data_IF_570966604281
#
_entry.id   IF_570966604281
#
_cell.length_a   1.000
_cell.length_b   1.000
_cell.length_c   1.000
_cell.angle_alpha   90.00
_cell.angle_beta   90.00
_cell.angle_gamma   90.00
#
_symmetry.space_group_name_H-M   'P 1'
#
loop_
_entity.id
_entity.type
_entity.pdbx_description
1 polymer ?
#
# COMPACT_ATOMS: atom_id res chain seq x y z
N UNK A 1 -11.15 -2.01 8.11
CA UNK A 1 -10.55 -2.16 7.10
C UNK A 1 -9.92 -0.26 6.41
N UNK A 2 -8.78 -0.26 5.46
CA UNK A 2 -8.43 0.96 5.40
C UNK A 2 -8.23 0.73 3.48
N UNK A 3 -8.77 1.41 2.66
CA UNK A 3 -8.16 1.11 0.73
C UNK A 3 -9.52 1.28 0.63
N UNK A 4 -8.89 2.19 -1.01
CA UNK A 4 -10.34 1.95 -2.19
C UNK A 4 -10.80 0.57 -2.16
N UNK A 5 -11.97 0.46 -2.72
CA UNK A 5 -12.46 -1.14 -1.94
C UNK A 5 -12.43 -1.87 -3.77
N UNK A 6 -12.21 -1.05 -4.57
CA UNK A 6 -11.87 -1.99 -6.07
C UNK A 6 -10.75 -2.46 -6.31
N UNK A 7 -9.21 -1.98 -5.17
CA UNK A 7 -8.14 -2.79 -5.38
C UNK A 7 -7.87 -3.79 -4.05
N UNK A 8 -8.84 -4.34 -3.32
CA UNK A 8 -8.48 -5.21 -2.18
C UNK A 8 -8.63 -6.61 -2.87
N UNK A 9 -7.50 -7.24 -1.76
CA UNK A 9 -7.36 -8.49 -2.59
C UNK A 9 -8.06 -9.12 -1.98
N UNK A 10 -8.35 -10.66 -2.18
CA UNK A 10 -9.96 -11.69 -1.95
C UNK A 10 -9.50 -12.30 -0.64
N UNK A 11 -8.11 -12.46 -0.14
CA UNK A 11 -7.63 -12.81 1.00
C UNK A 11 -7.77 -11.72 2.51
N UNK A 12 -7.48 -10.56 1.59
CA UNK A 12 -7.99 -9.04 2.58
C UNK A 12 -9.33 -9.07 3.12
N UNK A 13 -10.40 -9.38 2.55
CA UNK A 13 -11.86 -9.10 2.29
C UNK A 13 -12.07 -10.77 3.44
N UNK A 14 -11.55 -11.86 2.92
CA UNK A 14 -11.58 -12.93 3.81
C UNK A 14 -10.91 -12.93 5.02
N UNK A 15 -10.16 -12.06 5.87
CA UNK A 15 -9.37 -11.70 6.56
C UNK A 15 -8.42 -13.22 7.52
N UNK A 16 -8.27 -13.55 6.61
CA UNK A 16 -7.31 -15.18 6.37
C UNK A 16 -5.96 -14.55 6.74
N UNK A 17 -5.48 -13.48 6.77
CA UNK A 17 -4.22 -12.81 6.83
C UNK A 17 -3.52 -12.29 5.04
N UNK A 18 -2.66 -11.24 5.24
CA UNK A 18 -2.38 -11.06 4.32
C UNK A 18 -0.67 -11.06 4.43
N UNK A 19 0.13 -10.85 2.90
CA UNK A 19 1.34 -10.75 2.75
C UNK A 19 1.29 -9.30 1.77
N UNK A 20 2.73 -9.71 1.31
CA UNK A 20 3.17 -8.80 0.16
C UNK A 20 2.14 -8.98 -1.14
N UNK A 21 2.16 -10.15 -1.18
CA UNK A 21 1.13 -10.81 -2.52
C UNK A 21 -0.37 -9.62 -3.14
N UNK A 22 -0.69 -9.43 -1.97
CA UNK A 22 -1.66 -8.18 -1.97
C UNK A 22 -1.44 -6.82 -2.61
N UNK A 23 -0.38 -6.64 -2.69
CA UNK A 23 0.33 -5.76 -3.50
C UNK A 23 0.43 -5.98 -5.34
N UNK A 24 0.75 -7.54 -5.55
CA UNK A 24 0.40 -7.94 -6.68
C UNK A 24 -0.60 -7.66 -7.18
N UNK A 25 -2.17 -8.10 -6.66
CA UNK A 25 -3.42 -8.00 -6.82
C UNK A 25 -3.73 -6.58 -7.42
N UNK A 26 -3.04 -5.97 -6.09
CA UNK A 26 -3.30 -4.38 -7.12
C UNK A 26 -2.83 -3.93 -7.49
N UNK A 27 -1.76 -4.48 -8.17
CA UNK A 27 -0.93 -4.14 -9.76
C UNK A 27 -1.55 -4.77 -10.69
N UNK A 28 -2.85 -6.21 -10.60
CA UNK A 28 -3.19 -6.52 -11.70
C UNK A 28 -4.34 -5.28 -11.49
N UNK A 29 -4.96 -5.40 -10.91
CA UNK A 29 -5.95 -4.26 -10.85
C UNK A 29 -5.55 -2.83 -11.76
N UNK A 30 -4.52 -2.28 -11.23
CA UNK A 30 -4.39 -0.70 -11.58
C UNK A 30 -3.92 -1.07 -13.17
N UNK A 31 -3.25 -2.06 -13.79
CA UNK A 31 -3.20 -2.50 -14.91
C UNK A 31 -4.65 -2.97 -15.87
N UNK A 32 -5.65 -3.47 -15.28
CA UNK A 32 -6.75 -3.46 -15.99
C UNK A 32 -7.37 -1.82 -16.49
N UNK A 33 -7.68 -1.27 -15.17
CA UNK A 33 -8.11 0.21 -15.09
C UNK A 33 -7.20 0.71 -16.08
N UNK A 34 -5.95 1.06 -15.95
CA UNK A 34 -5.07 1.46 -17.13
C UNK A 34 -5.41 1.17 -18.67
N UNK A 35 -5.74 0.05 -18.92
CA UNK A 35 -6.54 -0.57 -20.55
C UNK A 35 -7.56 -0.07 -20.81
N UNK A 36 -8.12 -1.00 -19.91
CA UNK A 36 -9.97 -0.38 -19.97
C UNK A 36 -10.66 0.75 -19.75
N UNK A 37 -10.06 1.54 -19.07
CA UNK A 37 -10.43 2.97 -18.27
C UNK A 37 -11.21 2.75 -17.17
N UNK A 38 -11.69 1.18 -16.27
CA UNK A 38 -12.42 1.40 -15.33
C UNK A 38 -11.51 0.31 -14.35
N UNK A 39 -11.77 -0.36 -13.39
CA UNK A 39 -11.63 -1.33 -12.77
C UNK A 39 -12.30 -2.62 -12.70
N UNK A 40 -11.53 -3.96 -12.61
CA UNK A 40 -12.13 -5.13 -13.30
C UNK A 40 -13.57 -5.40 -12.20
N UNK A 41 -13.62 -4.90 -10.84
CA UNK A 41 -14.82 -5.32 -10.05
C UNK A 41 -15.52 -4.33 -9.94
N UNK A 42 -15.47 -3.00 -10.43
CA UNK A 42 -16.43 -2.09 -10.61
C UNK A 42 -18.25 -2.09 -10.77
N UNK A 43 -18.47 -1.59 -9.63
CA UNK A 43 -19.84 -1.47 -9.50
C UNK A 43 -20.44 -0.75 -8.43
N UNK A 44 -22.05 -0.97 -8.75
CA UNK A 44 -22.80 0.60 -7.87
C UNK A 44 -22.71 0.85 -6.73
N UNK A 45 -21.95 -0.10 -5.74
CA UNK A 45 -22.10 0.17 -4.73
C UNK A 45 -21.22 -0.99 -3.95
N UNK A 46 -20.33 -0.34 -2.77
CA UNK A 46 -18.92 -1.35 -2.38
C UNK A 46 -19.40 -3.16 -1.99
N UNK A 47 -20.47 -3.11 -1.61
CA UNK A 47 -21.54 -4.70 -1.33
C UNK A 47 -20.99 -5.29 -2.40
N UNK A 48 -21.69 -4.96 -4.03
CA UNK A 48 -21.19 -5.42 -4.94
C UNK A 48 -19.96 -6.04 -5.42
N UNK A 49 -19.44 -4.70 -5.19
CA UNK A 49 -17.52 -4.66 -5.36
C UNK A 49 -16.46 -5.83 -4.75
N UNK A 50 -17.21 -6.18 -3.37
CA UNK A 50 -16.78 -7.60 -2.79
C UNK A 50 -17.35 -8.27 -3.01
N UNK A 51 -18.77 -8.42 -3.73
CA UNK A 51 -19.35 -9.71 -4.09
C UNK A 51 -18.69 -10.50 -5.17
N UNK A 52 -18.18 -9.59 -6.22
CA UNK A 52 -17.79 -9.32 -7.66
C UNK A 52 -15.89 -10.03 -7.49
N UNK A 53 -15.04 -9.38 -6.33
CA UNK A 53 -13.96 -9.69 -5.65
C UNK A 53 -14.34 -11.15 -5.45
N UNK A 54 -14.90 -11.73 -4.38
CA UNK A 54 -15.31 -12.77 -4.09
C UNK A 54 -15.65 -14.26 -4.82
N UNK A 55 -16.37 -13.86 -5.84
CA UNK A 55 -16.90 -14.14 -6.62
C UNK A 55 -15.68 -14.31 -7.85
N UNK A 56 -14.81 -14.10 -8.42
CA UNK A 56 -13.81 -13.58 -9.41
C UNK A 56 -14.50 -13.43 -10.52
N UNK A 57 -15.33 -12.15 -10.87
CA UNK A 57 -16.68 -11.36 -11.68
C UNK A 57 -15.81 -10.62 -12.06
N UNK A 58 -15.25 -11.18 -13.17
CA UNK A 58 -14.14 -10.32 -14.43
C UNK A 58 -14.51 -10.13 -15.68
N UNK A 59 -14.62 -8.54 -16.09
CA UNK A 59 -15.26 -8.71 -17.43
C UNK A 59 -13.66 -8.99 -18.82
N UNK A 60 -13.75 -10.19 -18.62
CA UNK A 60 -12.59 -10.58 -19.76
C UNK A 60 -12.73 -10.26 -21.09
N UNK A 61 -14.17 -9.68 -21.56
CA UNK A 61 -14.02 -9.68 -22.96
C UNK A 61 -13.63 -8.28 -23.15
N UNK A 62 -14.25 -7.64 -22.59
CA UNK A 62 -13.16 -6.13 -22.66
C UNK A 62 -11.95 -5.74 -22.48
N UNK A 63 -11.05 -6.75 -21.20
CA UNK A 63 -10.16 -6.62 -21.61
C UNK A 63 -9.28 -7.03 -22.84
N UNK A 64 -10.18 -8.45 -23.64
CA UNK A 64 -9.49 -8.73 -24.54
C UNK A 64 -10.02 -7.80 -25.67
N UNK A 65 -10.55 -6.91 -25.88
CA UNK A 65 -11.14 -6.36 -27.12
C UNK A 65 -10.12 -5.39 -27.06
N UNK A 66 -8.99 -4.94 -25.84
CA UNK A 66 -8.28 -3.61 -26.17
C UNK A 66 -6.81 -3.94 -25.90
N UNK A 67 -7.12 -5.07 -25.13
CA UNK A 67 -5.24 -5.22 -24.97
C UNK A 67 -4.75 -6.37 -25.46
N UNK A 68 -3.22 -6.18 -25.56
CA UNK A 68 -2.25 -7.06 -26.15
C UNK A 68 -2.42 -8.58 -25.62
N UNK A 69 -2.13 -9.87 -26.06
CA UNK A 69 -1.99 -11.09 -25.64
C UNK A 69 -1.20 -11.37 -24.41
N UNK A 70 -0.19 -10.23 -24.10
CA UNK A 70 0.43 -10.39 -23.47
C UNK A 70 0.27 -9.37 -22.41
N UNK A 71 -0.51 -8.51 -22.12
CA UNK A 71 -1.03 -7.59 -21.19
C UNK A 71 -1.75 -8.46 -20.86
N UNK A 72 -3.22 -9.04 -21.44
CA UNK A 72 -4.10 -9.70 -21.29
C UNK A 72 -3.62 -10.84 -20.06
N UNK A 73 -2.64 -11.72 -20.70
CA UNK A 73 -1.70 -12.93 -20.24
C UNK A 73 -0.82 -12.66 -18.60
N UNK A 74 -0.53 -11.17 -18.64
CA UNK A 74 -0.02 -10.52 -17.45
C UNK A 74 -0.97 -10.78 -16.21
N UNK A 75 -2.24 -9.45 -16.39
CA UNK A 75 -3.46 -9.13 -15.55
C UNK A 75 -3.47 -10.85 -15.17
N UNK A 76 -4.18 -11.45 -16.22
CA UNK A 76 -4.90 -13.29 -15.70
C UNK A 76 -3.76 -14.10 -14.46
N UNK A 77 -2.34 -13.39 -14.91
CA UNK A 77 -1.76 -14.57 -13.52
C UNK A 77 -1.25 -13.23 -12.51
N UNK A 78 -1.76 -11.91 -12.61
CA UNK A 78 -1.95 -10.78 -11.35
C UNK A 78 -2.94 -11.14 -10.30
N UNK A 79 -4.20 -11.16 -11.16
CA UNK A 79 -5.42 -11.77 -10.60
C UNK A 79 -6.09 -13.18 -10.64
N UNK A 80 -4.77 -13.46 -9.64
CA UNK A 80 -4.85 -15.26 -9.12
C UNK A 80 -5.42 -15.05 -7.50
N UNK A 81 -7.09 -15.86 -7.55
CA UNK A 81 -7.09 -16.14 -6.19
C UNK A 81 -6.12 -16.37 -4.84
N UNK A 82 -5.78 -17.97 -5.10
CA UNK A 82 -4.89 -18.03 -4.48
C UNK A 82 -3.55 -17.06 -4.62
N UNK A 83 -3.50 -16.61 -3.15
CA UNK A 83 -2.16 -15.69 -2.81
C UNK A 83 -0.47 -16.67 -3.47
N UNK A 84 -0.79 -17.73 -2.74
CA UNK A 84 0.42 -18.79 -3.51
C UNK A 84 0.76 -19.15 -5.05
N UNK A 85 -0.18 -18.95 -5.82
CA UNK A 85 -0.09 -19.38 -7.19
C UNK A 85 -0.15 -18.18 -7.79
N UNK A 86 -0.43 -16.77 -7.49
CA UNK A 86 -0.21 -15.72 -7.70
C UNK A 86 1.20 -15.30 -8.22
N UNK A 87 1.31 -14.45 -9.41
CA UNK A 87 2.48 -14.27 -10.16
C UNK A 87 3.27 -13.05 -9.11
N UNK A 88 4.32 -12.92 -8.54
CA UNK A 88 5.03 -12.52 -8.03
C UNK A 88 4.90 -13.06 -6.27
N UNK A 89 4.23 -13.88 -6.47
CA UNK A 89 4.53 -14.73 -5.46
C UNK A 89 5.72 -15.35 -4.17
N UNK A 90 6.94 -15.40 -5.58
CA UNK A 90 7.68 -15.47 -5.10
C UNK A 90 9.04 -14.95 -5.58
N UNK A 91 8.19 -13.21 -5.27
CA UNK A 91 8.99 -11.94 -5.52
C UNK A 91 8.96 -11.36 -6.98
N UNK A 92 9.04 -10.14 -6.71
CA UNK A 92 9.52 -9.28 -8.34
C UNK A 92 9.41 -9.16 -9.31
N UNK A 93 10.73 -10.67 -9.69
CA UNK A 93 11.81 -11.07 -10.40
C UNK A 93 10.52 -11.57 -11.38
N UNK A 94 9.65 -12.85 -10.84
CA UNK A 94 9.00 -13.32 -12.10
C UNK A 94 8.21 -12.22 -12.72
N UNK A 95 7.45 -11.00 -12.02
CA UNK A 95 6.53 -10.17 -12.63
C UNK A 95 7.45 -9.22 -13.53
N UNK A 96 8.75 -9.19 -13.15
CA UNK A 96 9.50 -8.10 -14.30
C UNK A 96 10.11 -9.27 -15.41
N UNK A 97 10.31 -10.59 -15.60
CA UNK A 97 10.55 -11.39 -16.25
C UNK A 97 9.65 -11.68 -17.26
N UNK A 98 8.07 -11.30 -17.03
CA UNK A 98 7.01 -11.40 -18.16
C UNK A 98 7.23 -10.91 -19.28
N UNK A 99 6.82 -11.29 -20.50
CA UNK A 99 7.13 -11.36 -21.72
C UNK A 99 6.30 -9.99 -21.64
N UNK A 100 5.01 -9.28 -21.67
CA UNK A 100 4.95 -7.72 -21.55
C UNK A 100 6.13 -6.81 -21.20
N UNK A 101 6.49 -7.07 -20.19
CA UNK A 101 7.76 -6.13 -20.24
C UNK A 101 9.44 -6.65 -21.12
N UNK A 102 9.18 -7.29 -22.07
CA UNK A 102 10.24 -7.67 -22.84
C UNK A 102 10.71 -6.53 -23.36
N UNK A 103 11.99 -6.33 -23.19
CA UNK A 103 12.82 -4.89 -24.21
C UNK A 103 13.02 -4.09 -22.82
N UNK A 104 12.27 -4.39 -21.83
CA UNK A 104 12.55 -3.34 -20.52
C UNK A 104 14.01 -3.49 -19.99
N UNK A 105 14.78 -2.35 -19.89
CA UNK A 105 15.98 -2.85 -19.14
C UNK A 105 15.85 -2.04 -17.29
N UNK A 106 15.45 -2.91 -16.62
CA UNK A 106 15.14 -2.92 -15.22
C UNK A 106 15.76 -1.80 -14.90
N UNK A 107 17.60 -1.81 -14.95
CA UNK A 107 18.19 -1.27 -14.27
C UNK A 107 18.69 0.13 -14.63
N UNK A 108 18.51 0.85 -16.38
CA UNK A 108 18.25 2.08 -16.62
C UNK A 108 17.27 2.39 -16.27
N UNK A 109 16.12 2.00 -16.19
CA UNK A 109 14.76 2.48 -15.36
C UNK A 109 14.76 2.98 -14.02
N UNK A 110 15.74 2.27 -13.26
CA UNK A 110 15.59 2.50 -11.66
C UNK A 110 17.04 3.77 -11.86
N UNK A 111 18.16 3.62 -12.46
CA UNK A 111 19.34 4.07 -12.27
C UNK A 111 20.35 5.19 -12.98
N UNK A 112 18.58 5.76 -14.54
CA UNK A 112 18.90 6.31 -14.96
C UNK A 112 18.05 6.96 -16.18
N UNK A 113 17.35 7.88 -15.19
CA UNK A 113 15.53 7.99 -15.66
C UNK A 113 15.86 9.59 -16.94
N UNK A 114 17.40 10.14 -17.16
CA UNK A 114 17.42 10.53 -18.32
C UNK A 114 17.71 9.82 -19.95
N UNK A 115 18.09 8.49 -19.55
CA UNK A 115 18.31 7.69 -21.06
C UNK A 115 16.59 6.80 -21.45
N UNK A 116 16.03 7.48 -20.50
CA UNK A 116 14.22 6.67 -21.02
C UNK A 116 13.58 7.97 -21.00
N UNK A 117 12.77 7.99 -21.95
CA UNK A 117 11.79 8.88 -22.70
C UNK A 117 10.51 8.58 -22.00
N UNK A 118 9.85 9.21 -20.96
CA UNK A 118 8.25 8.77 -21.09
C UNK A 118 7.58 8.64 -21.85
N UNK A 119 6.59 8.46 -22.20
CA UNK A 119 5.55 8.74 -23.46
C UNK A 119 4.70 9.80 -23.77
N UNK A 120 4.69 10.12 -22.09
CA UNK A 120 3.92 11.27 -21.84
C UNK A 120 4.68 12.56 -20.84
N UNK A 121 5.07 13.38 -21.36
CA UNK A 121 5.47 14.61 -20.96
C UNK A 121 4.67 15.80 -20.36
N UNK A 122 4.77 15.75 -18.98
CA UNK A 122 3.61 17.07 -18.50
C UNK A 122 3.76 18.55 -19.29
N UNK A 123 3.09 19.33 -19.70
CA UNK A 123 3.43 20.32 -19.92
C UNK A 123 3.18 21.75 -19.42
N UNK A 124 4.35 22.00 -18.30
CA UNK A 124 4.10 23.31 -17.36
C UNK A 124 4.73 24.65 -18.09
N UNK A 125 3.93 25.83 -17.64
CA UNK A 125 3.64 26.82 -17.94
C UNK A 125 4.98 27.46 -16.81
N UNK A 126 5.38 26.66 -15.73
CA UNK A 126 6.04 27.64 -14.44
C UNK A 126 6.67 26.76 -13.38
N UNK A 127 7.33 26.79 -12.59
CA UNK A 127 7.49 25.67 -11.24
C UNK A 127 6.26 26.13 -10.16
N UNK A 128 5.56 26.85 -10.76
CA UNK A 128 4.60 26.67 -9.59
C UNK A 128 3.08 26.03 -10.06
N UNK A 129 3.01 25.60 -11.80
CA UNK A 129 2.04 25.43 -12.31
C UNK A 129 1.12 24.40 -11.64
N UNK A 130 -0.15 24.33 -11.51
CA UNK A 130 -1.07 23.40 -10.72
C UNK A 130 -2.26 22.77 -11.44
N UNK A 131 -1.68 22.84 -12.88
CA UNK A 131 -3.07 22.86 -14.11
C UNK A 131 -3.68 21.42 -14.27
N UNK A 132 -2.49 20.36 -13.55
CA UNK A 132 -2.89 18.82 -13.71
C UNK A 132 -3.20 17.96 -12.50
N UNK A 133 -3.95 19.82 -11.70
CA UNK A 133 -4.90 19.25 -10.46
C UNK A 133 -6.14 19.47 -10.67
N UNK A 134 -7.19 18.72 -10.44
CA UNK A 134 -8.60 19.62 -9.86
C UNK A 134 -8.84 20.72 -9.72
N UNK A 135 -9.58 21.25 -10.23
CA UNK A 135 -9.97 23.47 -9.87
C UNK A 135 -10.29 23.21 -8.13
N UNK A 136 -11.10 22.59 -7.76
CA UNK A 136 -11.65 22.06 -6.16
C UNK A 136 -10.64 22.02 -5.36
N UNK A 137 -9.68 22.06 -5.65
CA UNK A 137 -8.44 21.80 -4.48
C UNK A 137 -7.07 23.02 -5.02
N UNK A 138 -7.61 23.99 -5.55
CA UNK A 138 -6.86 25.16 -5.89
C UNK A 138 -7.63 26.04 -5.05
N UNK A 139 -8.52 26.05 -5.19
CA UNK A 139 -9.45 27.17 -4.14
C UNK A 139 -9.06 26.87 -2.76
N UNK A 140 -9.10 26.17 -2.46
CA UNK A 140 -8.69 25.74 -0.99
C UNK A 140 -7.62 25.68 -0.63
N UNK A 141 -7.21 27.26 -0.37
CA UNK A 141 -5.41 27.58 0.14
C UNK A 141 -5.70 28.64 0.93
N UNK A 142 -6.15 28.69 2.20
CA UNK A 142 -5.76 29.99 2.86
C UNK A 142 -6.21 29.95 4.51
N UNK A 143 -6.08 28.79 5.28
CA UNK A 143 -5.87 29.01 6.66
C UNK A 143 -6.09 27.31 6.97
N UNK A 144 -5.18 27.07 7.93
CA UNK A 144 -5.03 26.28 8.96
C UNK A 144 -6.64 26.49 9.69
N UNK A 145 -7.48 25.38 9.25
CA UNK A 145 -8.59 25.48 9.76
C UNK A 145 -8.49 24.97 11.50
N UNK A 146 -8.92 25.65 12.24
CA UNK A 146 -9.11 25.72 13.89
C UNK A 146 -9.85 24.90 14.19
N UNK A 147 -9.61 23.65 14.19
CA UNK A 147 -10.22 22.98 14.57
C UNK A 147 -11.03 23.32 16.11
N UNK A 148 -12.83 23.43 15.62
CA UNK A 148 -13.83 23.85 16.40
C UNK A 148 -13.79 22.67 17.56
N UNK A 149 -12.92 23.18 18.52
CA UNK A 149 -13.44 22.21 19.81
C UNK A 149 -12.02 21.65 20.45
N UNK A 150 -10.64 22.17 19.51
CA UNK A 150 -9.67 22.57 20.60
C UNK A 150 -9.70 23.36 21.75
N UNK A 151 -9.77 22.62 23.37
CA UNK A 151 -9.82 23.03 24.20
C UNK A 151 -8.09 24.06 24.73
N UNK A 152 -8.22 25.18 24.79
CA UNK A 152 -7.14 25.88 25.36
C UNK A 152 -6.19 25.45 25.74
N UNK A 153 -6.46 24.19 26.86
CA UNK A 153 -5.66 23.40 27.75
C UNK A 153 -5.62 22.20 27.44
N UNK A 154 -4.89 21.54 26.31
CA UNK A 154 -4.14 19.99 25.76
C UNK A 154 -3.39 20.26 26.96
N UNK A 155 -3.27 19.28 27.81
CA UNK A 155 -2.44 18.97 28.94
C UNK A 155 -0.95 18.68 28.13
N UNK A 156 -0.09 19.48 28.22
CA UNK A 156 1.52 19.36 28.07
C UNK A 156 2.16 17.73 28.21
N UNK A 157 1.20 17.30 28.91
CA UNK A 157 1.70 16.16 29.23
C UNK A 157 1.01 14.99 28.02
N UNK A 158 0.33 15.23 27.23
CA UNK A 158 0.15 14.76 25.74
C UNK A 158 0.83 14.63 24.41
N UNK A 159 1.57 15.08 24.52
CA UNK A 159 2.73 15.39 23.10
C UNK A 159 3.67 13.91 23.41
N UNK A 160 3.57 13.04 23.82
CA UNK A 160 4.34 12.16 23.75
C UNK A 160 4.51 11.48 22.86
N UNK A 161 3.01 10.98 22.36
CA UNK A 161 2.47 10.41 21.65
C UNK A 161 3.22 10.59 19.82
N UNK A 162 3.85 11.77 19.48
CA UNK A 162 4.47 12.55 18.38
C UNK A 162 6.24 12.68 18.79
N UNK A 163 6.71 12.26 19.89
CA UNK A 163 7.93 11.94 20.06
C UNK A 163 8.92 11.85 19.08
N UNK A 164 8.67 11.22 18.18
CA UNK A 164 9.42 10.30 17.22
C UNK A 164 8.95 11.00 15.60
N UNK A 165 7.72 12.14 16.03
CA UNK A 165 7.67 12.67 14.49
C UNK A 165 8.11 13.30 13.50
N UNK A 166 9.24 14.36 14.59
CA UNK A 166 10.32 14.83 13.79
C UNK A 166 11.22 14.07 12.76
N UNK A 167 11.61 14.38 11.21
CA UNK A 167 12.02 14.02 10.22
C UNK A 167 12.79 14.71 9.58
N UNK A 168 14.45 14.73 9.51
CA UNK A 168 14.75 15.14 8.49
C UNK A 168 15.62 14.71 7.21
N UNK A 169 15.39 14.66 6.00
CA UNK A 169 15.92 13.53 5.06
C UNK A 169 17.17 14.08 5.05
N UNK A 170 18.34 12.80 5.27
CA UNK A 170 19.80 13.03 4.88
C UNK A 170 20.01 13.61 3.53
N UNK A 171 19.68 13.43 2.61
CA UNK A 171 19.95 14.37 1.28
C UNK A 171 20.09 15.44 1.38
N UNK A 172 18.54 15.88 2.12
CA UNK A 172 18.18 17.30 2.74
C UNK A 172 19.58 17.72 3.35
N UNK A 173 19.86 17.34 4.67
CA UNK A 173 21.26 17.74 5.44
C UNK A 173 22.52 17.59 4.53
N UNK A 174 22.77 16.67 3.54
CA UNK A 174 23.94 16.82 2.50
C UNK A 174 23.91 18.20 2.03
N UNK A 175 22.94 18.57 1.26
CA UNK A 175 22.58 19.82 0.75
C UNK A 175 22.80 20.93 1.55
N UNK A 176 22.32 21.32 2.54
CA UNK A 176 22.16 22.04 3.52
C UNK A 176 24.10 22.49 4.22
N UNK A 177 24.79 21.21 4.05
CA UNK A 177 25.94 21.24 4.40
C UNK A 177 27.14 21.07 3.41
N UNK A 178 26.48 21.41 2.19
CA UNK A 178 27.54 21.43 0.93
C UNK A 178 28.52 22.43 1.25
N UNK A 179 28.59 23.39 2.23
CA UNK A 179 29.68 24.29 2.24
C UNK A 179 30.46 23.94 3.31
N UNK A 180 30.37 23.28 3.99
CA UNK A 180 31.53 22.35 4.82
C UNK A 180 31.67 21.46 4.24
N UNK A 181 31.28 20.82 3.69
CA UNK A 181 31.43 19.55 2.70
C UNK A 181 32.73 19.74 1.82
N UNK A 182 32.63 21.04 1.16
CA UNK A 182 33.41 21.11 0.00
C UNK A 182 34.28 22.06 0.87
N UNK A 183 34.62 22.90 1.81
CA UNK A 183 35.58 23.38 2.74
C UNK A 183 36.45 22.05 3.39
N UNK A 184 35.99 21.43 3.60
CA UNK A 184 36.65 20.19 4.14
C UNK A 184 37.16 19.20 3.48
N UNK A 185 36.67 19.57 1.74
CA UNK A 185 37.98 18.55 0.62
C UNK A 185 38.63 19.73 -0.14
N UNK A 186 38.66 21.26 0.09
CA UNK A 186 40.13 21.48 0.38
C UNK A 186 40.98 21.76 1.22
N UNK A 187 40.72 21.43 2.63
CA UNK A 187 41.60 20.92 3.38
C UNK A 187 42.07 19.08 3.13
N UNK A 188 41.78 18.49 2.39
CA UNK A 188 42.69 17.16 2.70
C UNK A 188 43.92 16.89 1.12
N UNK A 189 44.40 17.68 1.20
CA UNK A 189 46.00 17.24 0.43
C UNK A 189 46.50 17.71 1.71
N UNK A 190 47.44 16.65 2.41
CA UNK A 190 47.67 16.30 3.08
C UNK A 190 47.24 15.16 4.89
N UNK A 191 47.97 14.03 4.54
CA UNK A 191 47.55 12.95 5.16
C UNK A 191 46.50 12.44 5.09
N UNK A 192 46.83 10.80 4.34
CA UNK A 192 46.18 9.90 4.19
C UNK A 192 45.13 9.25 5.44
N UNK A 193 43.90 9.14 4.97
CA UNK A 193 42.93 8.36 5.94
C UNK A 193 42.61 7.41 4.82
N UNK A 194 43.52 6.45 5.10
CA UNK A 194 42.91 5.04 4.33
C UNK A 194 42.13 4.35 5.60
N UNK A 195 40.61 4.30 5.65
CA UNK A 195 39.54 3.28 6.14
C UNK A 195 38.19 3.80 5.29
N UNK A 196 37.78 3.06 4.40
CA UNK A 196 36.45 2.85 3.76
C UNK A 196 35.12 2.65 4.36
N UNK A 197 34.10 3.21 4.52
CA UNK A 197 32.71 3.13 5.48
C UNK A 197 32.72 1.62 5.68
N UNK A 198 32.99 1.03 4.86
CA UNK A 198 32.48 -0.53 4.85
C UNK A 198 33.03 -1.38 5.94
N UNK A 199 34.09 -0.94 6.16
CA UNK A 199 35.16 -1.94 7.31
C UNK A 199 34.59 -1.36 8.66
N UNK A 200 34.28 0.09 8.86
CA UNK A 200 33.90 0.47 10.09
C UNK A 200 32.34 -0.02 10.51
N UNK A 201 31.71 -0.26 9.45
CA UNK A 201 30.11 -1.18 9.75
C UNK A 201 30.46 -2.62 10.00
N UNK A 202 31.31 -2.77 9.40
CA UNK A 202 31.35 -4.63 10.05
C UNK A 202 32.09 -4.63 11.09
N UNK A 203 32.53 -3.81 12.28
CA UNK A 203 33.54 -3.95 13.46
C UNK A 203 32.24 -3.27 14.24
N UNK A 204 30.78 -2.49 14.34
CA UNK A 204 30.11 -2.21 15.14
C UNK A 204 29.07 -3.51 14.65
N UNK A 205 28.97 -3.96 13.68
CA UNK A 205 27.87 -5.08 13.55
C UNK A 205 28.35 -6.46 14.06
N UNK A 206 29.60 -6.86 14.47
CA UNK A 206 30.24 -7.52 15.74
C UNK A 206 30.00 -6.93 16.94
N UNK A 207 30.00 -5.70 17.00
CA UNK A 207 29.69 -5.48 18.46
C UNK A 207 28.75 -5.43 19.30
N UNK A 208 27.77 -5.69 17.80
CA UNK A 208 26.06 -5.79 18.52
C UNK A 208 25.82 -7.43 18.46
N UNK A 209 26.08 -8.22 18.18
CA UNK A 209 26.06 -9.28 18.07
C UNK A 209 26.29 -10.21 19.43
N UNK A 210 27.09 -9.49 20.31
CA UNK A 210 28.13 -10.07 21.45
C UNK A 210 27.19 -10.02 22.76
N UNK A 211 25.44 -9.25 22.35
CA UNK A 211 25.36 -9.02 24.37
C UNK A 211 23.45 -8.68 24.02
N UNK A 212 22.90 -10.27 24.58
CA UNK A 212 21.46 -10.04 25.15
C UNK A 212 20.57 -10.24 23.75
N UNK A 213 20.29 -11.62 22.87
CA UNK A 213 19.31 -11.86 22.22
C UNK A 213 19.22 -13.43 23.09
N UNK A 214 18.82 -13.66 24.05
CA UNK A 214 18.49 -15.27 24.60
C UNK A 214 17.80 -14.47 25.82
N UNK A 215 16.15 -14.35 26.15
CA UNK A 215 15.20 -14.06 26.76
C UNK A 215 14.63 -13.14 26.37
N UNK A 216 13.48 -13.45 25.34
CA UNK A 216 12.33 -12.86 25.69
C UNK A 216 11.06 -13.30 23.78
N UNK A 217 11.42 -14.71 24.27
CA UNK A 217 10.33 -15.56 23.68
C UNK A 217 9.53 -15.90 24.63
N UNK A 218 8.31 -15.83 24.44
CA UNK A 218 7.42 -16.72 25.55
C UNK A 218 6.61 -15.31 26.59
N UNK A 219 5.58 -14.21 26.49
CA UNK A 219 4.26 -14.04 26.45
C UNK A 219 3.73 -13.00 26.47
N UNK A 220 2.16 -13.28 25.48
CA UNK A 220 1.34 -11.90 25.65
C UNK A 220 0.74 -12.04 24.12
N UNK A 221 0.58 -12.93 23.74
CA UNK A 221 -0.23 -12.67 21.83
C UNK A 221 -0.94 -13.68 21.37
N UNK A 222 -2.24 -13.70 22.05
CA UNK A 222 -3.24 -14.81 22.21
C UNK A 222 -3.22 -14.39 20.15
N UNK A 223 -3.33 -15.28 19.17
CA UNK A 223 -3.93 -15.37 18.35
C UNK A 223 -5.10 -15.76 18.33
N UNK A 224 -5.88 -14.65 17.54
CA UNK A 224 -7.50 -15.22 17.46
C UNK A 224 -7.80 -16.15 16.28
N UNK A 225 -8.53 -16.97 16.33
CA UNK A 225 -8.58 -18.44 15.96
C UNK A 225 -9.73 -17.89 15.06
N UNK A 226 -9.30 -18.29 13.65
CA UNK A 226 -10.78 -18.57 12.65
C UNK A 226 -12.07 -17.93 12.78
N UNK A 227 -12.48 -19.01 13.43
CA UNK A 227 -13.76 -18.98 13.95
C UNK A 227 -14.02 -17.96 15.16
N UNK A 228 -13.10 -17.64 15.73
CA UNK A 228 -13.35 -16.39 17.12
C UNK A 228 -13.02 -14.87 15.57
N UNK A 229 -12.34 -14.60 15.20
CA UNK A 229 -12.26 -13.26 14.25
C UNK A 229 -13.70 -13.45 13.42
N UNK A 230 -14.34 -14.39 12.84
CA UNK A 230 -15.92 -14.47 12.41
C UNK A 230 -16.63 -14.28 13.33
N UNK A 231 -16.86 -14.33 14.39
CA UNK A 231 -17.47 -14.23 15.68
C UNK A 231 -17.50 -12.47 16.25
N UNK A 232 -16.18 -12.27 16.05
CA UNK A 232 -15.56 -10.44 16.19
C UNK A 232 -16.63 -9.85 15.25
N UNK A 233 -16.43 -9.80 13.70
CA UNK A 233 -16.95 -9.61 12.73
C UNK A 233 -18.30 -9.51 13.11
N UNK A 234 -18.73 -10.72 13.04
CA UNK A 234 -20.66 -10.80 13.76
C UNK A 234 -20.94 -9.59 14.63
N UNK A 235 -19.84 -9.69 15.76
CA UNK A 235 -20.13 -8.40 16.93
C UNK A 235 -20.00 -7.30 16.48
N UNK A 236 -19.04 -6.90 15.85
CA UNK A 236 -18.90 -5.67 15.17
C UNK A 236 -20.42 -4.90 14.66
N UNK A 237 -21.15 -6.51 13.35
CA UNK A 237 -22.32 -5.97 12.43
C UNK A 237 -23.48 -5.56 13.33
N UNK A 238 -23.20 -6.12 14.78
CA UNK A 238 -24.13 -6.16 15.65
C UNK A 238 -24.53 -5.17 16.82
N UNK A 239 -22.78 -4.65 16.88
CA UNK A 239 -22.61 -3.35 17.58
C UNK A 239 -23.33 -1.90 16.48
N UNK A 240 -23.46 -1.98 15.27
CA UNK A 240 -23.52 -1.17 14.13
C UNK A 240 -25.07 -1.06 14.59
N UNK A 241 -25.75 -1.92 15.32
CA UNK A 241 -27.33 -1.83 15.19
C UNK A 241 -27.87 -0.95 16.19
N UNK A 242 -27.25 -0.93 17.59
CA UNK A 242 -27.42 -0.69 18.87
C UNK A 242 -26.85 1.17 19.05
N UNK A 243 -26.35 1.92 17.51
CA UNK A 243 -26.34 3.24 17.44
C UNK A 243 -27.00 4.02 16.66
N UNK A 244 -28.07 3.03 15.54
CA UNK A 244 -29.15 4.16 15.35
C UNK A 244 -30.74 3.95 15.73
N UNK A 245 -31.39 5.21 15.63
CA UNK A 245 -32.51 5.39 15.87
C UNK A 245 -33.88 5.07 15.31
N UNK A 246 -34.83 4.58 15.71
CA UNK A 246 -35.39 3.37 14.96
C UNK A 246 -36.41 3.84 14.09
N UNK A 247 -36.16 3.70 12.66
CA UNK A 247 -36.62 4.15 11.62
C UNK A 247 -36.13 3.92 10.22
N UNK A 248 -36.43 2.32 9.94
CA UNK A 248 -36.38 1.92 8.60
C UNK A 248 -35.92 0.23 8.29
N UNK A 249 -37.14 -0.22 8.06
CA UNK A 249 -37.12 -1.63 7.61
C UNK A 249 -35.91 -1.57 6.35
N UNK A 250 -35.02 -2.27 6.62
CA UNK A 250 -33.57 -2.28 5.63
C UNK A 250 -33.78 -3.82 5.00
N UNK A 251 -33.89 -4.32 3.93
CA UNK A 251 -33.61 -5.34 3.66
C UNK A 251 -32.02 -6.12 3.59
N UNK A 252 -30.80 -5.04 3.55
CA UNK A 252 -29.74 -5.13 3.35
C UNK A 252 -28.88 -5.49 4.46
N UNK A 253 -29.25 -5.46 5.73
CA UNK A 253 -28.77 -6.04 7.12
C UNK A 253 -29.23 -7.74 7.27
N UNK A 254 -29.89 -8.07 6.78
CA UNK A 254 -30.21 -9.18 6.37
C UNK A 254 -29.61 -10.61 5.72
N UNK A 255 -29.19 -9.83 4.77
CA UNK A 255 -28.45 -10.55 3.64
C UNK A 255 -26.96 -10.98 3.72
N UNK A 256 -26.22 -9.78 4.51
CA UNK A 256 -24.77 -10.36 4.49
C UNK A 256 -24.57 -10.97 5.69
N UNK A 257 -25.83 -11.26 6.41
CA UNK A 257 -25.88 -12.04 7.42
C UNK A 257 -26.28 -13.49 7.01
N UNK A 258 -26.68 -13.68 6.05
CA UNK A 258 -27.32 -14.77 5.36
C UNK A 258 -26.20 -15.46 4.74
N UNK A 259 -25.06 -14.44 3.83
CA UNK A 259 -24.07 -14.92 2.82
C UNK A 259 -22.65 -15.36 3.75
N UNK A 260 -22.81 -14.31 4.98
CA UNK A 260 -21.50 -15.13 5.98
C UNK A 260 -21.80 -16.35 6.74
N UNK A 261 -23.25 -16.61 6.73
CA UNK A 261 -23.87 -17.64 7.69
C UNK A 261 -23.89 -19.06 6.49
N UNK A 262 -24.06 -18.75 5.61
CA UNK A 262 -24.21 -19.55 4.46
C UNK A 262 -22.61 -20.39 4.03
N UNK A 263 -21.50 -19.31 4.10
CA UNK A 263 -20.21 -19.75 4.10
C UNK A 263 -19.56 -20.40 5.10
N UNK A 264 -19.90 -19.96 6.46
CA UNK A 264 -19.67 -20.86 7.69
C UNK A 264 -20.45 -22.41 7.84
N UNK A 265 -21.55 -22.56 7.40
CA UNK A 265 -22.23 -23.64 7.25
C UNK A 265 -21.30 -24.18 5.91
N UNK A 266 -21.04 -24.02 5.12
CA UNK A 266 -20.25 -24.72 4.32
C UNK A 266 -18.31 -25.04 4.46
N UNK A 267 -18.21 -24.48 5.25
CA UNK A 267 -17.22 -24.49 5.92
C UNK A 267 -16.68 -25.85 7.39
N UNK A 268 -18.37 -26.31 7.86
CA UNK A 268 -18.15 -27.31 8.72
C UNK A 268 -18.61 -28.28 8.57
N UNK A 269 -18.74 -29.31 6.89
CA UNK A 269 -18.80 -30.22 6.37
C UNK A 269 -17.77 -30.37 5.57
#
# INVERSE_FOLDING_TARGET
>A
FVGTPDYLAPEVLLGTGHGPTVDWWALGVCLYEMIVGYPPFNAGSPQEIFSNILNFEIDWDDLCDVASDDAANLISRLLIEDPSERLGANGADEVKSHVFFEGVDWEVLLTNKAAITPLFIPSLSSSVDTNYFDDERKGSFGGMTFMEGASPNMAVDDFTDFKNFSFVSIHHLGEMNKDAVEEKKGKKQGEGIKKTIPEAVAEKVKAVEGKDTQQRFEEGGGRMGPEESKQFLLEMSKEELDEQTPDRDEPSSNFLRQTLQLSLEKSQE
#
